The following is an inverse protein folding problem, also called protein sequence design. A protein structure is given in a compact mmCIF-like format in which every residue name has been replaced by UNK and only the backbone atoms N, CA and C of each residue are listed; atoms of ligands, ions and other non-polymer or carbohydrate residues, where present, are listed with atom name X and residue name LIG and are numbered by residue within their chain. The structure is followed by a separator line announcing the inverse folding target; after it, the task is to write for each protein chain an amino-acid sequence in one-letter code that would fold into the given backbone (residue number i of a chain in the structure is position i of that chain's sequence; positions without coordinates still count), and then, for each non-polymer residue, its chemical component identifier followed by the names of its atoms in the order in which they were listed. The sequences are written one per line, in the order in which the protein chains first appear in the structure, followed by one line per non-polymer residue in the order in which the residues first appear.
data_IF_120791990262
#
_entry.id   IF_120791990262
#
_cell.length_a   1.000
_cell.length_b   1.000
_cell.length_c   1.000
_cell.angle_alpha   90.00
_cell.angle_beta   90.00
_cell.angle_gamma   90.00
#
_symmetry.space_group_name_H-M   'P 1'
#
loop_
_entity.id
_entity.type
_entity.pdbx_description
1 polymer ?
#
# COMPACT_ATOMS: atom_id res chain seq x y z
N UNK A 1 1.22 10.15 -12.42
CA UNK A 1 1.99 10.35 -11.06
C UNK A 1 1.75 10.09 -9.93
N UNK A 2 1.67 9.68 -8.72
CA UNK A 2 1.02 10.17 -7.17
C UNK A 2 2.38 10.55 -6.50
N UNK A 3 1.90 11.94 -5.90
CA UNK A 3 3.18 12.23 -5.26
C UNK A 3 2.44 12.16 -3.55
N UNK A 4 3.55 12.37 -2.44
CA UNK A 4 2.67 12.57 -1.05
C UNK A 4 1.54 12.87 -0.87
N UNK A 5 1.37 14.60 -1.37
CA UNK A 5 0.20 14.99 -1.12
C UNK A 5 -0.91 14.15 -1.86
N UNK A 6 -1.04 14.15 -2.90
CA UNK A 6 -2.02 13.67 -3.66
C UNK A 6 -2.22 12.60 -3.06
N UNK A 7 -1.39 11.19 -2.69
CA UNK A 7 -1.99 10.12 -1.83
C UNK A 7 -2.70 10.17 -0.36
N UNK A 8 -2.39 11.24 0.61
CA UNK A 8 -2.67 11.99 1.24
C UNK A 8 -4.43 12.52 1.04
N UNK A 9 -4.33 13.16 0.00
CA UNK A 9 -5.77 13.65 -0.45
C UNK A 9 -6.80 12.96 -0.83
N UNK A 10 -6.41 11.97 -1.83
CA UNK A 10 -6.95 10.92 -2.22
C UNK A 10 -7.38 9.47 -1.36
N UNK A 11 -6.82 9.41 0.02
CA UNK A 11 -6.73 8.54 1.25
C UNK A 11 -8.25 9.46 2.15
N UNK A 12 -7.80 10.93 2.09
CA UNK A 12 -8.59 11.53 3.02
C UNK A 12 -10.01 11.77 2.42
N UNK A 13 -10.43 11.59 0.96
CA UNK A 13 -11.51 11.38 0.62
C UNK A 13 -12.42 9.91 1.17
N UNK A 14 -11.13 9.16 0.64
CA UNK A 14 -12.27 8.20 0.55
C UNK A 14 -12.66 7.72 2.52
N UNK A 15 -12.03 8.39 3.41
CA UNK A 15 -12.08 8.18 4.74
C UNK A 15 -12.22 6.92 5.08
N UNK A 16 -11.16 6.33 5.14
CA UNK A 16 -11.52 4.36 4.79
C UNK A 16 -10.93 4.55 7.01
N UNK A 17 -11.73 3.26 7.26
CA UNK A 17 -11.87 3.24 8.30
C UNK A 17 -10.10 2.64 8.80
N UNK A 18 -9.37 3.29 9.31
CA UNK A 18 -8.07 3.39 9.53
C UNK A 18 -7.71 2.16 10.74
N UNK A 19 -8.77 1.54 11.54
CA UNK A 19 -8.50 0.35 11.80
C UNK A 19 -8.42 -1.39 11.28
N UNK A 20 -9.10 -0.36 10.03
CA UNK A 20 -9.36 -1.49 8.52
C UNK A 20 -8.17 -1.53 7.59
N UNK A 21 -7.16 -1.24 7.40
CA UNK A 21 -6.44 -1.03 6.21
C UNK A 21 -5.33 -0.55 6.75
N UNK A 22 -4.29 -0.82 5.79
CA UNK A 22 -2.92 -0.42 5.97
C UNK A 22 -2.43 -0.45 4.68
N UNK A 23 -1.63 0.67 3.98
CA UNK A 23 -0.71 1.54 3.28
C UNK A 23 0.41 0.66 2.78
N UNK A 24 0.61 0.36 1.78
CA UNK A 24 1.62 -0.88 1.27
C UNK A 24 2.71 -0.26 0.23
N UNK A 25 3.86 -0.75 0.48
CA UNK A 25 4.38 -1.08 -0.90
C UNK A 25 5.04 0.44 -1.34
N UNK A 26 4.91 0.73 -2.66
CA UNK A 26 5.90 1.78 -3.22
C UNK A 26 4.76 2.90 -2.86
N UNK A 27 3.54 3.03 -2.44
CA UNK A 27 2.85 4.01 -1.72
C UNK A 27 3.17 4.37 -0.47
N UNK A 28 3.54 3.23 0.33
CA UNK A 28 3.92 3.31 2.03
C UNK A 28 5.55 3.87 1.57
N UNK A 29 6.04 3.99 0.83
CA UNK A 29 7.66 4.68 0.68
C UNK A 29 7.21 5.78 0.53
N UNK A 30 6.03 6.24 -0.19
CA UNK A 30 6.10 7.89 -0.87
C UNK A 30 5.91 8.63 0.63
N UNK A 31 4.57 7.99 1.56
CA UNK A 31 4.50 8.18 2.59
C UNK A 31 5.18 8.24 3.26
N UNK A 32 6.26 7.81 3.47
CA UNK A 32 7.75 7.68 4.33
C UNK A 32 8.55 8.63 3.70
N UNK A 33 8.97 9.43 2.83
CA UNK A 33 9.35 10.21 2.10
C UNK A 33 10.56 9.22 1.53
N UNK A 34 10.62 8.04 1.17
CA UNK A 34 11.22 7.45 0.32
C UNK A 34 11.33 7.62 -0.94
N UNK A 35 10.43 7.42 -1.46
CA UNK A 35 10.06 7.83 -3.20
C UNK A 35 9.56 9.10 -3.19
N UNK A 36 9.62 9.75 -4.44
CA UNK A 36 9.02 10.90 -4.59
C UNK A 36 7.46 10.76 -5.47
N UNK A 37 7.59 9.35 -5.87
CA UNK A 37 6.44 9.05 -6.53
C UNK A 37 6.03 8.12 -6.95
N UNK A 38 4.14 7.73 -6.86
CA UNK A 38 4.24 5.87 -7.41
C UNK A 38 3.41 6.47 -8.65
N UNK A 39 2.49 5.18 -8.70
CA UNK A 39 1.30 5.05 -9.81
C UNK A 39 0.11 4.56 -9.21
N UNK A 40 0.02 3.83 -8.24
CA UNK A 40 -1.10 3.35 -7.56
C UNK A 40 -0.49 3.45 -5.98
N UNK A 41 -1.52 3.34 -5.60
CA UNK A 41 -1.87 3.30 -4.03
C UNK A 41 -2.23 1.78 -3.65
N UNK A 42 -1.40 1.01 -2.69
CA UNK A 42 -1.95 -0.40 -2.60
C UNK A 42 -2.35 -0.43 -1.15
N UNK A 43 -3.39 -1.21 -1.01
CA UNK A 43 -3.89 -1.19 0.68
C UNK A 43 -4.37 -2.90 0.60
N UNK A 44 -3.55 -3.14 1.73
CA UNK A 44 -4.33 -4.53 2.73
C UNK A 44 -5.31 -4.17 3.01
N UNK A 45 -6.57 -4.75 3.64
CA UNK A 45 -7.65 -4.25 4.50
C UNK A 45 -7.87 -5.88 4.75
N UNK A 46 -8.92 -5.98 6.08
CA UNK A 46 -9.18 -6.70 6.69
C UNK A 46 -10.43 -7.88 5.76
N UNK A 47 -10.95 -9.19 6.07
CA UNK A 47 -12.01 -9.33 5.06
C UNK A 47 -13.24 -8.70 5.13
N UNK A 48 -13.74 -8.49 6.20
CA UNK A 48 -14.68 -7.90 6.36
C UNK A 48 -14.86 -6.28 5.63
N UNK A 49 -14.06 -5.94 5.96
CA UNK A 49 -13.22 -4.07 5.20
C UNK A 49 -13.35 -4.85 3.47
N UNK A 50 -13.05 -5.64 3.11
CA UNK A 50 -12.75 -6.17 1.52
C UNK A 50 -13.90 -6.51 1.32
N UNK A 51 -15.08 -7.07 2.11
CA UNK A 51 -16.51 -6.98 1.62
C UNK A 51 -17.09 -5.85 1.68
N UNK A 52 -16.93 -5.29 2.49
CA UNK A 52 -17.84 -4.11 2.52
C UNK A 52 -16.91 -3.29 1.26
N UNK A 53 -15.62 -2.85 1.06
CA UNK A 53 -15.63 -2.39 -0.27
C UNK A 53 -16.43 -2.62 -1.49
N UNK A 54 -16.14 -3.83 -1.95
CA UNK A 54 -16.65 -4.43 -3.12
C UNK A 54 -18.00 -4.56 -2.77
N UNK A 55 -19.16 -4.42 -1.62
CA UNK A 55 -20.59 -4.13 -1.87
C UNK A 55 -20.90 -2.58 -2.01
N UNK A 56 -20.17 -1.94 -1.91
CA UNK A 56 -20.34 -0.09 -1.76
C UNK A 56 -19.56 0.56 -2.88
N UNK A 57 -18.62 0.04 -3.46
CA UNK A 57 -17.74 0.72 -4.58
C UNK A 57 -17.71 -0.16 -5.73
N UNK A 58 -17.78 0.49 -7.16
CA UNK A 58 -17.21 -0.58 -8.37
C UNK A 58 -15.78 -0.66 -8.08
N UNK A 59 -15.89 -1.97 -8.53
CA UNK A 59 -14.53 -2.68 -7.74
C UNK A 59 -14.26 -3.73 -9.42
N UNK A 60 -13.29 -3.78 -9.98
CA UNK A 60 -12.61 -3.79 -11.22
C UNK A 60 -11.56 -4.59 -10.30
N UNK A 61 -11.25 -6.34 -10.85
CA UNK A 61 -10.91 -7.20 -10.99
C UNK A 61 -9.17 -6.83 -11.73
N UNK A 62 -8.40 -7.05 -10.71
CA UNK A 62 -7.04 -6.46 -11.55
C UNK A 62 -6.61 -7.72 -11.43
N UNK A 63 -5.77 -8.73 -10.36
CA UNK A 63 -5.27 -9.91 -9.92
C UNK A 63 -5.47 -10.90 -8.85
N UNK A 64 -4.70 -12.08 -9.31
CA UNK A 64 -4.31 -12.80 -7.65
C UNK A 64 -3.63 -12.46 -6.73
N UNK A 65 -3.36 -12.78 -5.59
CA UNK A 65 -2.16 -12.15 -5.04
C UNK A 65 -1.85 -13.83 -4.87
N UNK A 66 -0.58 -13.52 -3.83
CA UNK A 66 0.26 -14.58 -3.51
C UNK A 66 -0.52 -16.06 -3.23
N UNK A 67 -1.25 -15.71 -2.50
CA UNK A 67 -2.20 -16.24 -1.68
C UNK A 67 -3.27 -17.27 -2.69
N UNK A 68 -3.30 -16.40 -3.67
CA UNK A 68 -4.82 -16.72 -4.58
C UNK A 68 -6.04 -16.26 -4.78
N UNK A 69 -5.38 -15.04 -3.69
CA UNK A 69 -6.94 -14.35 -3.42
C UNK A 69 -6.83 -12.80 -4.59
N UNK A 70 -8.56 -12.34 -4.96
CA UNK A 70 -8.93 -11.49 -5.78
C UNK A 70 -7.91 -10.14 -5.60
N UNK A 71 -7.58 -9.09 -6.17
CA UNK A 71 -7.16 -7.88 -5.97
C UNK A 71 -7.60 -6.87 -6.91
N UNK A 72 -7.99 -5.77 -6.64
CA UNK A 72 -9.13 -5.17 -7.31
C UNK A 72 -8.94 -3.75 -7.17
N UNK A 73 -9.32 -2.94 -8.67
CA UNK A 73 -8.87 -1.57 -8.42
C UNK A 73 -10.20 -0.90 -8.16
N UNK A 74 -9.68 -0.14 -7.27
CA UNK A 74 -11.30 0.39 -7.13
C UNK A 74 -10.67 2.42 -7.37
N UNK A 75 -11.36 3.33 -8.11
CA UNK A 75 -11.41 4.41 -8.99
C UNK A 75 -10.21 4.26 -9.76
N UNK A 76 -9.70 5.24 -9.74
CA UNK A 76 -8.26 5.36 -11.05
C UNK A 76 -7.06 4.96 -9.94
N UNK A 77 -7.32 5.15 -8.62
CA UNK A 77 -5.64 4.61 -8.31
C UNK A 77 -5.41 3.52 -6.92
N UNK A 78 -6.97 3.47 -6.44
CA UNK A 78 -6.90 2.35 -5.19
C UNK A 78 -6.15 0.91 -5.83
N UNK A 79 -5.44 0.31 -5.43
CA UNK A 79 -5.91 -1.70 -5.63
C UNK A 79 -5.64 -2.09 -4.25
N UNK A 80 -6.48 -2.86 -4.39
CA UNK A 80 -7.01 -3.45 -2.63
C UNK A 80 -7.10 -5.26 -2.27
N UNK A 81 -6.65 -5.69 -1.48
CA UNK A 81 -6.11 -6.97 -1.20
C UNK A 81 -6.35 -7.19 0.35
N UNK A 82 -5.89 -8.58 0.64
CA UNK A 82 -6.01 -8.61 2.23
C UNK A 82 -4.99 -9.17 2.48
N UNK A 83 -3.41 -9.53 1.95
CA UNK A 83 -2.68 -10.56 1.80
C UNK A 83 -1.82 -10.07 3.29
N UNK A 84 -1.29 -8.97 3.23
CA UNK A 84 -0.35 -8.02 3.88
C UNK A 84 -0.56 -7.32 5.16
N UNK A 85 -2.14 -7.27 5.59
CA UNK A 85 -2.89 -6.39 6.37
C UNK A 85 -1.96 -6.69 7.77
N UNK A 86 -1.78 -7.75 8.46
CA UNK A 86 -1.41 -7.86 9.90
C UNK A 86 0.42 -7.59 9.96
N UNK A 87 1.49 -7.02 8.73
CA UNK A 87 2.47 -6.71 9.11
C UNK A 87 2.39 -5.33 10.37
N UNK A 88 3.58 -4.87 11.01
CA UNK A 88 3.57 -3.54 11.59
C UNK A 88 3.33 -2.37 10.47
N UNK A 89 2.81 -1.55 11.94
CA UNK A 89 2.68 -0.25 10.72
C UNK A 89 2.67 0.84 11.47
N UNK A 90 2.61 1.97 10.84
CA UNK A 90 2.89 3.21 11.50
C UNK A 90 2.25 4.48 11.18
N UNK A 91 1.46 5.32 11.58
CA UNK A 91 0.86 5.98 11.85
C UNK A 91 1.38 7.80 11.12
N UNK A 92 1.56 7.81 9.78
CA UNK A 92 2.05 9.21 8.81
C UNK A 92 0.43 9.52 8.71
N UNK A 93 0.95 11.52 9.61
CA UNK A 93 -0.05 12.30 8.76
C UNK A 93 -1.82 11.86 8.84
N UNK A 94 -2.36 10.44 10.19
CA UNK A 94 -3.13 10.02 10.98
C UNK A 94 -3.47 8.86 9.92
N UNK A 95 -2.44 8.21 8.66
CA UNK A 95 -2.82 7.41 8.13
C UNK A 95 -2.02 5.96 8.30
N UNK A 96 -2.52 4.93 8.66
CA UNK A 96 -1.73 3.57 9.05
C UNK A 96 -0.75 2.98 7.41
N UNK A 97 0.33 2.66 7.56
CA UNK A 97 1.01 3.03 6.65
C UNK A 97 2.10 1.97 7.26
N UNK A 98 2.63 0.76 6.12
CA UNK A 98 3.39 -0.59 6.59
C UNK A 98 4.89 0.37 6.92
N UNK A 99 5.49 -0.11 7.93
CA UNK A 99 6.72 -0.04 8.44
C UNK A 99 7.58 -0.28 7.40
N UNK A 100 8.60 0.34 7.60
CA UNK A 100 9.60 0.26 6.44
C UNK A 100 10.65 -1.34 6.31
N UNK A 101 10.71 -1.93 7.47
CA UNK A 101 11.13 -3.56 7.61
C UNK A 101 9.98 -4.51 6.83
N UNK A 102 9.17 -4.30 6.88
CA UNK A 102 7.63 -5.29 6.87
C UNK A 102 7.89 -4.58 4.79
N UNK A 103 8.22 -3.15 4.26
CA UNK A 103 8.36 -2.76 2.85
C UNK A 103 9.48 -3.63 2.25
N UNK A 104 10.57 -3.90 3.12
CA UNK A 104 12.02 -4.66 3.12
C UNK A 104 11.57 -6.46 2.42
N UNK A 105 11.07 -6.71 3.49
CA UNK A 105 10.47 -7.85 3.51
C UNK A 105 9.54 -8.68 2.10
N UNK A 106 8.95 -8.05 2.03
CA UNK A 106 7.80 -7.80 0.97
C UNK A 106 8.52 -7.34 -0.34
N UNK A 107 9.25 -6.50 -0.50
CA UNK A 107 10.01 -6.64 -1.72
C UNK A 107 11.33 -7.63 -1.99
N UNK A 108 11.85 -8.48 -1.24
CA UNK A 108 12.29 -9.06 -1.72
C UNK A 108 12.11 -10.03 -1.69
N UNK A 109 10.90 -10.76 -0.92
CA UNK A 109 9.63 -11.49 -1.60
C UNK A 109 9.39 -11.86 -2.96
N UNK A 110 8.82 -10.52 -3.39
CA UNK A 110 8.68 -10.16 -4.50
C UNK A 110 9.49 -10.79 -5.95
N UNK A 111 11.02 -9.84 -5.45
CA UNK A 111 12.20 -10.78 -6.33
C UNK A 111 12.02 -9.84 -7.56
N UNK A 112 11.41 -8.66 -7.91
CA UNK A 112 10.94 -8.66 -9.38
C UNK A 112 12.61 -7.22 -9.74
N UNK A 113 12.31 -6.96 -10.72
CA UNK A 113 13.79 -5.99 -11.50
C UNK A 113 13.27 -4.74 -10.73
N UNK A 114 12.07 -4.09 -10.72
CA UNK A 114 12.26 -3.10 -9.90
C UNK A 114 11.98 -2.94 -8.64
N UNK A 115 12.13 -3.99 -8.20
CA UNK A 115 12.45 -4.06 -6.49
C UNK A 115 13.30 -3.79 -6.07
N UNK A 116 14.15 -4.18 -7.15
CA UNK A 116 15.77 -3.81 -6.59
C UNK A 116 16.31 -2.33 -6.73
N UNK A 117 15.58 -0.98 -7.53
CA UNK A 117 15.79 -0.11 -7.35
C UNK A 117 15.18 0.43 -5.94
N UNK A 118 13.96 -0.02 -5.21
CA UNK A 118 12.98 0.34 -4.19
C UNK A 118 14.13 -0.47 -2.98
N UNK A 119 14.77 -1.57 -3.32
CA UNK A 119 15.43 -1.71 -2.18
C UNK A 119 16.30 -1.22 -1.85
N UNK A 120 17.28 -0.51 -2.76
CA UNK A 120 18.57 0.55 -2.85
C UNK A 120 17.72 1.60 -1.93
N UNK A 121 17.05 2.31 -1.67
CA UNK A 121 16.48 3.49 -1.04
C UNK A 121 16.01 2.76 0.13
N UNK A 122 15.63 2.17 -0.11
CA UNK A 122 15.14 1.55 1.31
C UNK A 122 16.16 1.29 2.25
N UNK A 123 17.38 1.04 1.73
CA UNK A 123 18.49 0.33 2.49
C UNK A 123 19.61 1.65 2.85
N UNK A 124 19.57 2.40 1.84
CA UNK A 124 19.74 3.48 2.49
C UNK A 124 19.27 4.61 3.29
N UNK A 125 17.92 4.75 3.27
CA UNK A 125 16.82 5.08 4.39
C UNK A 125 17.25 4.48 5.79
N UNK A 126 17.23 3.31 5.73
CA UNK A 126 17.59 2.28 6.99
C UNK A 126 18.76 2.90 7.36
N UNK A 127 19.99 3.06 6.44
CA UNK A 127 21.65 3.49 7.22
C UNK A 127 21.42 4.77 7.81
N UNK A 128 20.70 5.49 6.74
CA UNK A 128 20.74 7.29 7.54
C UNK A 128 19.88 7.28 8.93
N UNK A 129 18.97 6.28 9.13
CA UNK A 129 17.86 6.62 10.29
C UNK A 129 18.13 4.93 11.05
#
# INVERSE_FOLDING_TARGET
MLNREKIIEILNEYNFDCDKYVVLSSSAMVLHGIKEYTRDIDISVTWDYYNYLLDNYDCVFERYDINGDKCYMMGDYINFGVTYFYGNKRIIDGLPVQDVCEIIKLKRGLNRGKDLEDLKLLMMYKKDN
#
